data_IF_416920740751
#
_entry.id   IF_416920740751
#
_cell.length_a   1.000
_cell.length_b   1.000
_cell.length_c   1.000
_cell.angle_alpha   90.00
_cell.angle_beta   90.00
_cell.angle_gamma   90.00
#
_symmetry.space_group_name_H-M   'P 1'
#
loop_
_entity.id
_entity.type
_entity.pdbx_description
1 polymer ?
#
# COMPACT_ATOMS: atom_id res chain seq x y z
N UNK A 1 5.09 -7.15 4.55
CA UNK A 1 4.75 -7.89 5.85
C UNK A 1 5.17 -7.87 7.18
N UNK A 2 4.37 -6.76 8.05
CA UNK A 2 4.18 -6.70 9.06
C UNK A 2 3.92 -7.63 10.22
N UNK A 3 4.47 -7.68 10.93
CA UNK A 3 4.02 -8.63 12.35
C UNK A 3 3.57 -7.68 13.55
N UNK A 4 2.24 -7.94 13.39
CA UNK A 4 1.53 -7.21 14.48
C UNK A 4 1.40 -5.35 14.15
N UNK A 5 0.55 -4.89 14.51
CA UNK A 5 0.31 -3.27 14.61
C UNK A 5 0.94 -2.41 16.01
N UNK A 6 2.09 -2.12 15.44
CA UNK A 6 2.96 -1.74 16.91
C UNK A 6 2.43 -0.46 17.39
N UNK A 7 1.23 0.32 16.90
CA UNK A 7 0.85 1.73 17.08
C UNK A 7 -0.37 1.56 17.61
N UNK A 8 -1.29 0.59 17.66
CA UNK A 8 -2.78 0.35 17.40
C UNK A 8 -2.97 1.48 18.58
N UNK A 9 -2.86 1.72 20.04
CA UNK A 9 -3.00 2.78 20.77
C UNK A 9 -3.20 4.02 20.26
N UNK A 10 -1.38 4.61 20.17
CA UNK A 10 -2.01 5.78 19.07
C UNK A 10 -2.76 5.88 18.03
N UNK A 11 -2.98 5.00 17.40
CA UNK A 11 -4.48 5.19 16.35
C UNK A 11 -5.88 5.19 16.57
N UNK A 12 -5.69 5.23 17.46
CA UNK A 12 -7.33 4.76 18.18
C UNK A 12 -7.42 6.13 19.18
N UNK A 13 -6.33 6.46 20.18
CA UNK A 13 -6.54 8.19 20.43
C UNK A 13 -6.30 8.90 19.54
N UNK A 14 -5.50 9.07 18.47
CA UNK A 14 -5.79 10.04 17.14
C UNK A 14 -7.29 10.06 17.05
N UNK A 15 -7.74 8.72 16.71
CA UNK A 15 -9.50 8.52 16.51
C UNK A 15 -10.34 9.37 17.37
N UNK A 16 -10.17 8.79 18.00
CA UNK A 16 -10.22 9.21 19.76
C UNK A 16 -10.60 10.73 19.71
N UNK A 17 -10.00 11.81 19.24
CA UNK A 17 -9.32 12.98 20.16
C UNK A 17 -10.38 13.28 18.33
N UNK A 18 -10.36 12.86 17.28
CA UNK A 18 -10.98 13.28 16.45
C UNK A 18 -12.74 13.25 16.61
N UNK A 19 -12.96 12.20 16.99
CA UNK A 19 -14.53 11.79 17.68
C UNK A 19 -15.14 13.18 18.32
N UNK A 20 -13.78 13.10 19.67
CA UNK A 20 -14.35 14.55 20.53
C UNK A 20 -14.94 15.65 19.51
N UNK A 21 -13.52 15.87 18.80
CA UNK A 21 -13.70 17.28 17.80
C UNK A 21 -15.21 17.34 17.17
N UNK A 22 -15.73 16.23 16.62
CA UNK A 22 -16.90 16.42 16.28
C UNK A 22 -18.30 16.46 17.42
N UNK A 23 -18.16 16.66 18.16
CA UNK A 23 -19.36 16.51 18.96
C UNK A 23 -20.35 17.41 18.53
N UNK A 24 -21.28 17.30 19.03
CA UNK A 24 -22.19 18.61 18.55
C UNK A 24 -22.71 18.99 17.36
N UNK A 25 -21.87 18.12 16.30
CA UNK A 25 -21.99 19.11 14.77
C UNK A 25 -22.74 17.37 14.16
N UNK A 26 -22.78 18.16 13.12
CA UNK A 26 -23.37 17.37 11.66
C UNK A 26 -22.46 17.58 10.53
N UNK A 27 -21.91 16.23 10.54
CA UNK A 27 -21.05 16.47 9.35
C UNK A 27 -21.22 14.96 8.47
N UNK A 28 -20.52 15.38 7.52
CA UNK A 28 -20.45 14.30 5.73
C UNK A 28 -19.30 13.43 6.19
N UNK A 29 -19.41 12.19 6.16
CA UNK A 29 -18.78 10.97 6.46
C UNK A 29 -17.51 10.99 5.29
N UNK A 30 -17.95 11.37 4.91
CA UNK A 30 -16.74 11.56 3.41
C UNK A 30 -15.80 12.60 3.42
N UNK A 31 -16.00 13.95 3.87
CA UNK A 31 -15.51 14.97 4.25
C UNK A 31 -14.49 14.81 5.75
N UNK A 32 -15.03 13.89 6.74
CA UNK A 32 -14.32 13.50 7.63
C UNK A 32 -13.18 12.12 6.75
N UNK A 33 -13.70 11.58 6.00
CA UNK A 33 -12.31 10.64 5.25
C UNK A 33 -11.08 11.38 5.01
N UNK A 34 -11.93 12.60 3.96
CA UNK A 34 -11.05 13.47 3.49
C UNK A 34 -9.94 14.04 4.35
N UNK A 35 -10.39 14.54 5.70
CA UNK A 35 -9.64 15.32 6.67
C UNK A 35 -8.64 14.30 7.41
N UNK A 36 -9.56 13.15 7.94
CA UNK A 36 -8.47 11.95 8.66
C UNK A 36 -7.22 11.41 7.47
N UNK A 37 -7.44 11.39 6.05
CA UNK A 37 -6.54 11.46 5.27
C UNK A 37 -5.55 12.15 5.57
N UNK A 38 -5.82 13.77 5.18
CA UNK A 38 -5.08 14.98 4.71
C UNK A 38 -4.18 15.04 5.77
N UNK A 39 -4.44 14.48 7.11
CA UNK A 39 -3.81 14.53 8.61
C UNK A 39 -2.94 13.02 8.65
N UNK A 40 -2.96 12.19 7.87
CA UNK A 40 -1.89 11.62 8.36
C UNK A 40 -2.53 10.40 8.81
N UNK A 41 -3.99 9.88 9.05
CA UNK A 41 -4.30 8.91 9.52
C UNK A 41 -4.69 7.70 8.31
N UNK A 42 -3.83 6.62 9.05
CA UNK A 42 -3.33 5.84 8.03
C UNK A 42 -4.70 5.17 7.91
N UNK A 43 -5.93 4.48 8.77
CA UNK A 43 -6.89 3.80 8.34
C UNK A 43 -7.96 4.16 9.19
N UNK A 44 -8.97 3.97 7.79
CA UNK A 44 -10.51 4.36 8.51
C UNK A 44 -11.19 3.59 9.21
N UNK A 45 -10.88 2.10 9.32
CA UNK A 45 -11.68 0.86 10.28
C UNK A 45 -11.65 1.23 11.85
N UNK A 46 -10.83 1.66 12.45
CA UNK A 46 -10.98 2.54 14.10
C UNK A 46 -12.21 3.50 13.82
N UNK A 47 -12.14 4.68 12.93
CA UNK A 47 -13.65 5.45 12.85
C UNK A 47 -14.52 4.72 12.64
N UNK A 48 -14.53 3.59 11.67
CA UNK A 48 -16.10 3.13 11.58
C UNK A 48 -16.37 1.99 13.12
N UNK A 49 -15.17 1.52 13.49
CA UNK A 49 -15.24 0.62 14.87
C UNK A 49 -15.61 2.10 15.83
N UNK A 50 -15.47 3.23 15.98
CA UNK A 50 -15.97 4.18 16.41
C UNK A 50 -17.59 5.01 16.35
N UNK A 51 -18.28 5.01 14.94
CA UNK A 51 -19.39 4.97 14.51
C UNK A 51 -20.36 3.88 15.01
N UNK A 52 -20.08 2.51 14.76
CA UNK A 52 -20.48 1.54 15.61
C UNK A 52 -21.17 1.52 16.94
N UNK A 53 -20.16 1.56 17.58
CA UNK A 53 -20.04 1.92 18.86
C UNK A 53 -20.82 3.10 19.64
N UNK A 54 -20.86 3.90 19.24
CA UNK A 54 -21.59 5.62 19.62
C UNK A 54 -23.13 5.24 19.15
N UNK A 55 -23.18 4.33 17.95
CA UNK A 55 -24.46 3.80 17.19
C UNK A 55 -25.41 3.10 18.04
N UNK A 56 -24.72 2.61 18.83
CA UNK A 56 -25.90 1.58 19.38
C UNK A 56 -25.69 2.04 20.91
N UNK A 57 -24.97 2.84 21.35
CA UNK A 57 -25.29 3.63 22.66
C UNK A 57 -26.14 5.34 22.01
N UNK A 58 -27.19 5.45 21.37
CA UNK A 58 -27.50 6.38 20.78
C UNK A 58 -26.84 7.75 20.63
N UNK A 59 -25.59 7.57 20.47
CA UNK A 59 -24.70 9.06 21.27
C UNK A 59 -24.74 9.57 19.69
N UNK A 60 -24.87 8.49 18.43
CA UNK A 60 -25.17 9.37 17.04
C UNK A 60 -26.10 9.05 16.30
N UNK A 61 -26.82 9.89 15.48
CA UNK A 61 -27.62 9.77 14.52
C UNK A 61 -27.24 9.87 13.18
N UNK A 62 -27.61 8.53 12.10
CA UNK A 62 -27.12 8.46 10.53
C UNK A 62 -28.29 8.43 9.52
N UNK A 63 -27.71 9.73 9.06
CA UNK A 63 -28.93 9.66 7.79
C UNK A 63 -28.12 9.88 6.24
N UNK A 64 -27.93 8.76 5.93
CA UNK A 64 -27.64 8.97 4.45
C UNK A 64 -26.00 8.56 4.95
N UNK A 65 -25.55 9.91 4.26
CA UNK A 65 -23.63 10.51 4.44
C UNK A 65 -23.59 10.93 5.28
N UNK A 66 -24.87 11.30 6.32
CA UNK A 66 -24.40 12.29 7.20
C UNK A 66 -24.30 12.05 8.48
N UNK A 67 -23.50 11.72 9.63
CA UNK A 67 -23.39 11.85 10.92
C UNK A 67 -24.07 12.97 12.05
N UNK A 68 -24.63 13.01 12.51
CA UNK A 68 -25.21 14.08 13.81
C UNK A 68 -24.61 13.38 15.30
N UNK A 69 -23.70 13.95 15.57
CA UNK A 69 -22.68 13.96 17.02
C UNK A 69 -23.40 14.08 18.07
N UNK A 70 -24.03 13.53 19.21
CA UNK A 70 -24.68 14.09 20.51
C UNK A 70 -23.70 14.70 21.01
N UNK A 71 -23.78 15.83 22.22
CA UNK A 71 -23.04 15.96 22.99
C UNK A 71 -22.72 14.93 24.13
N UNK A 72 -21.53 14.82 23.97
CA UNK A 72 -20.98 13.64 24.81
C UNK A 72 -21.34 14.05 26.81
N UNK A 73 -22.39 13.68 26.95
CA UNK A 73 -22.79 14.19 28.42
C UNK A 73 -21.85 13.03 29.54
N UNK A 74 -21.92 12.28 28.95
CA UNK A 74 -21.42 11.28 30.24
C UNK A 74 -19.85 10.82 29.40
N UNK A 75 -18.58 11.03 29.63
CA UNK A 75 -17.26 11.07 29.22
C UNK A 75 -16.73 9.64 29.57
N UNK A 76 -17.27 8.99 30.61
CA UNK A 76 -16.76 7.82 31.09
C UNK A 76 -17.23 6.40 30.38
N UNK A 77 -18.60 6.92 29.32
CA UNK A 77 -18.94 5.97 28.72
C UNK A 77 -17.71 6.10 27.08
N UNK A 78 -17.50 7.23 26.88
CA UNK A 78 -16.24 7.51 26.11
C UNK A 78 -15.08 7.02 26.05
N UNK A 79 -15.09 6.70 27.24
CA UNK A 79 -13.38 5.96 27.69
C UNK A 79 -13.70 4.49 27.60
N UNK A 80 -14.72 3.75 27.79
CA UNK A 80 -15.52 2.86 27.95
C UNK A 80 -15.07 1.97 26.50
N UNK A 81 -15.81 3.22 25.53
CA UNK A 81 -15.85 2.92 24.02
C UNK A 81 -14.91 2.36 23.59
N UNK A 82 -13.65 3.76 24.07
CA UNK A 82 -12.21 3.66 23.67
C UNK A 82 -11.62 2.20 23.92
N UNK A 83 -11.26 2.42 25.55
CA UNK A 83 -10.73 1.02 25.55
C UNK A 83 -11.58 -0.44 24.92
N UNK A 84 -12.84 -0.42 25.00
CA UNK A 84 -13.44 -1.89 23.93
C UNK A 84 -12.68 -2.25 22.65
N UNK A 85 -12.56 -0.56 22.20
CA UNK A 85 -12.06 -0.65 20.80
C UNK A 85 -10.47 -1.33 20.92
N UNK A 86 -9.63 -0.74 21.51
CA UNK A 86 -8.53 -1.01 21.99
C UNK A 86 -8.39 -2.66 21.92
N UNK A 87 -8.92 -3.12 22.93
CA UNK A 87 -9.11 -4.59 23.20
C UNK A 87 -9.48 -5.51 21.97
N UNK A 88 -10.60 -4.79 21.29
CA UNK A 88 -10.91 -5.58 20.09
C UNK A 88 -9.74 -5.11 18.80
N UNK A 89 -9.22 -4.67 18.69
CA UNK A 89 -8.27 -4.42 17.75
C UNK A 89 -6.99 -4.88 18.24
N UNK A 90 -6.37 -5.45 19.23
CA UNK A 90 -5.54 -5.58 19.97
C UNK A 90 -5.94 -7.43 20.08
N UNK A 91 -6.83 -8.01 19.96
CA UNK A 91 -7.40 -9.31 19.96
C UNK A 91 -6.86 -9.98 18.53
N UNK A 92 -7.07 -8.83 17.65
CA UNK A 92 -6.50 -9.01 16.24
C UNK A 92 -4.75 -9.49 15.72
N UNK A 93 -4.18 -9.76 16.89
CA UNK A 93 -2.62 -9.61 16.46
C UNK A 93 -2.31 -10.73 15.02
N UNK A 94 -2.28 -10.05 14.01
CA UNK A 94 -2.22 -10.93 12.55
C UNK A 94 -0.91 -9.97 12.07
N UNK A 95 -0.27 -11.04 11.16
CA UNK A 95 0.46 -11.25 9.96
C UNK A 95 -0.60 -10.03 8.72
N UNK A 96 0.54 -8.94 8.79
CA UNK A 96 -0.23 -7.53 7.89
C UNK A 96 0.10 -7.78 6.28
N UNK A 97 -0.14 -8.17 5.37
CA UNK A 97 0.67 -8.33 4.00
C UNK A 97 0.73 -6.99 3.16
N UNK A 98 2.22 -7.01 2.46
CA UNK A 98 1.65 -5.67 1.29
C UNK A 98 1.24 -6.30 0.36
N UNK A 99 0.93 -5.29 -0.66
CA UNK A 99 0.15 -6.06 -2.10
C UNK A 99 1.51 -6.17 -2.63
N UNK A 100 2.93 -5.53 -2.24
CA UNK A 100 4.10 -6.21 -3.01
C UNK A 100 4.31 -7.70 -2.29
N UNK A 101 4.17 -8.43 -1.20
CA UNK A 101 4.32 -9.45 -0.51
C UNK A 101 3.77 -10.79 -1.45
N UNK A 102 1.93 -10.03 -1.58
CA UNK A 102 0.97 -10.85 -2.72
C UNK A 102 1.78 -11.01 -3.74
N UNK A 103 2.24 -10.04 -4.49
CA UNK A 103 3.03 -9.85 -6.40
C UNK A 103 3.96 -11.03 -5.70
N UNK A 104 5.33 -11.03 -4.75
CA UNK A 104 6.60 -11.64 -4.58
C UNK A 104 5.91 -13.00 -4.22
N UNK A 105 4.74 -13.05 -3.93
CA UNK A 105 4.24 -14.63 -3.72
C UNK A 105 3.72 -15.40 -4.45
N UNK A 106 3.09 -15.12 -5.69
CA UNK A 106 2.81 -14.70 -6.91
C UNK A 106 4.26 -15.65 -7.72
N UNK A 107 5.14 -14.65 -7.57
CA UNK A 107 6.37 -15.03 -8.52
C UNK A 107 7.13 -15.96 -8.09
N UNK A 108 7.40 -16.11 -6.30
CA UNK A 108 8.00 -17.36 -5.86
C UNK A 108 8.04 -17.30 -4.48
N UNK A 109 6.57 -17.84 -4.28
CA UNK A 109 6.73 -18.50 -2.23
C UNK A 109 7.81 -18.53 -1.87
N UNK A 110 8.81 -19.20 -1.94
CA UNK A 110 10.27 -19.18 -1.44
C UNK A 110 11.04 -17.99 -1.23
N UNK A 111 10.78 -17.31 -2.70
CA UNK A 111 11.63 -15.87 -2.48
C UNK A 111 11.04 -14.97 -1.45
N UNK A 112 9.70 -14.65 -1.59
CA UNK A 112 8.98 -14.48 -0.05
C UNK A 112 9.52 -14.69 1.47
N UNK A 113 8.97 -15.75 1.57
CA UNK A 113 9.53 -16.57 2.84
C UNK A 113 10.97 -16.65 2.87
N UNK A 114 11.95 -16.45 2.54
CA UNK A 114 13.23 -16.61 2.47
C UNK A 114 13.38 -14.67 2.74
N UNK A 115 13.13 -13.93 1.94
CA UNK A 115 13.60 -12.38 2.24
C UNK A 115 12.53 -12.03 3.59
N UNK A 116 11.71 -12.98 4.24
CA UNK A 116 11.00 -12.60 5.63
C UNK A 116 12.20 -13.04 6.97
N UNK A 117 12.35 -14.63 6.30
CA UNK A 117 13.39 -14.93 7.67
C UNK A 117 14.71 -14.68 7.37
N UNK A 118 15.45 -14.78 6.52
CA UNK A 118 17.23 -14.33 6.53
C UNK A 118 17.52 -12.87 6.69
N UNK A 119 16.76 -11.89 7.10
CA UNK A 119 16.85 -10.99 7.92
C UNK A 119 17.24 -9.93 6.33
N UNK A 120 16.87 -10.25 5.45
CA UNK A 120 17.15 -9.79 3.57
C UNK A 120 17.63 -8.08 3.76
N UNK A 121 17.37 -7.21 4.67
CA UNK A 121 17.89 -6.29 4.89
C UNK A 121 19.48 -6.35 4.61
N UNK A 122 20.64 -6.77 5.56
CA UNK A 122 21.82 -7.36 4.91
C UNK A 122 22.07 -7.47 3.88
N UNK A 123 21.63 -8.54 3.28
CA UNK A 123 21.89 -8.78 1.90
C UNK A 123 21.93 -8.08 0.92
N UNK A 124 20.34 -7.23 0.93
CA UNK A 124 20.31 -6.31 -0.35
C UNK A 124 20.85 -5.07 0.15
N UNK A 125 22.12 -4.40 1.02
CA UNK A 125 22.73 -3.57 1.03
C UNK A 125 24.16 -3.91 0.37
N UNK A 126 24.70 -5.56 0.48
CA UNK A 126 25.77 -5.35 -0.47
C UNK A 126 25.82 -5.98 -1.97
N UNK A 127 24.42 -6.11 -2.71
CA UNK A 127 24.59 -6.50 -4.00
C UNK A 127 23.39 -6.01 -5.05
N UNK A 128 22.88 -5.03 -4.42
CA UNK A 128 21.98 -4.61 -5.43
C UNK A 128 20.66 -3.51 -5.27
N UNK A 129 20.83 -2.61 -4.53
CA UNK A 129 19.60 -1.32 -4.37
C UNK A 129 19.47 -0.93 -6.00
N UNK A 130 18.52 -1.36 -6.85
CA UNK A 130 18.49 -0.18 -7.82
C UNK A 130 18.07 1.22 -7.58
N UNK A 131 18.81 2.25 -6.92
CA UNK A 131 18.91 3.35 -7.06
C UNK A 131 17.65 4.18 -7.63
N UNK A 132 17.95 3.63 -9.19
CA UNK A 132 17.69 4.73 -9.86
C UNK A 132 15.85 4.46 -9.91
N UNK A 133 15.33 3.43 -9.22
CA UNK A 133 13.92 3.55 -9.05
C UNK A 133 13.49 4.07 -8.06
N UNK A 134 14.61 4.21 -6.84
CA UNK A 134 14.00 4.56 -5.60
C UNK A 134 14.11 6.36 -5.55
N UNK A 135 15.28 6.80 -6.64
CA UNK A 135 15.31 8.30 -6.89
C UNK A 135 14.44 8.69 -7.90
N UNK A 136 13.93 7.81 -8.78
CA UNK A 136 12.78 8.47 -9.42
C UNK A 136 11.71 8.77 -8.90
N UNK A 137 11.51 7.61 -8.05
CA UNK A 137 9.96 7.33 -7.40
C UNK A 137 9.93 9.08 -6.26
N UNK A 138 11.33 9.48 -5.75
CA UNK A 138 11.80 10.11 -4.66
C UNK A 138 11.66 11.46 -5.53
N UNK A 139 11.96 11.74 -6.89
CA UNK A 139 11.40 12.98 -7.71
C UNK A 139 10.04 13.26 -8.50
N UNK A 140 9.72 11.94 -8.55
CA UNK A 140 7.77 12.51 -8.10
C UNK A 140 7.28 12.74 -7.08
N UNK A 141 7.71 12.04 -6.46
CA UNK A 141 7.00 12.75 -4.76
C UNK A 141 7.69 14.41 -4.44
N UNK A 142 8.56 14.82 -4.97
CA UNK A 142 9.11 15.94 -4.31
C UNK A 142 8.59 17.16 -5.38
N UNK A 143 8.18 16.44 -6.64
CA UNK A 143 7.56 17.52 -8.11
C UNK A 143 6.16 17.74 -7.61
N UNK A 144 5.25 16.35 -7.26
CA UNK A 144 3.90 16.53 -6.44
C UNK A 144 3.38 17.21 -5.56
N UNK A 145 4.89 17.39 -4.65
CA UNK A 145 4.87 18.12 -3.18
C UNK A 145 4.86 19.42 -3.14
N UNK A 146 5.18 20.42 -4.93
CA UNK A 146 5.32 21.41 -5.39
C UNK A 146 6.68 22.06 -5.50
N UNK A 147 7.57 21.30 -5.61
CA UNK A 147 8.85 21.94 -6.25
C UNK A 147 8.33 21.96 -7.94
N UNK A 148 9.19 22.69 -8.42
CA UNK A 148 9.64 22.98 -9.72
C UNK A 148 10.60 21.47 -10.29
N UNK A 149 9.95 20.81 -11.22
CA UNK A 149 10.36 19.51 -11.96
C UNK A 149 12.13 19.28 -11.26
N UNK A 150 12.29 20.70 -12.54
CA UNK A 150 13.88 20.27 -12.07
C UNK A 150 14.28 20.58 -11.23
N UNK A 151 14.26 21.02 -10.10
CA UNK A 151 14.82 21.61 -8.94
C UNK A 151 14.45 20.40 -8.16
N UNK A 152 13.34 19.54 -8.19
CA UNK A 152 13.09 18.32 -7.97
C UNK A 152 14.19 16.99 -7.97
N UNK A 153 14.14 16.78 -9.34
CA UNK A 153 15.20 16.15 -10.33
C UNK A 153 16.78 16.48 -9.36
N UNK A 154 17.06 17.76 -9.43
CA UNK A 154 18.39 18.29 -9.10
C UNK A 154 18.43 17.97 -7.45
N UNK A 155 17.41 17.73 -6.59
CA UNK A 155 17.01 17.64 -5.54
C UNK A 155 18.00 16.39 -5.13
N UNK A 156 17.13 15.03 -5.86
CA UNK A 156 17.41 14.28 -5.88
C UNK A 156 18.75 13.42 -6.48
N UNK A 157 19.04 13.81 -7.63
CA UNK A 157 20.45 13.48 -8.28
C UNK A 157 21.71 13.82 -7.32
N UNK A 158 21.11 14.84 -6.38
CA UNK A 158 22.28 15.14 -4.81
C UNK A 158 22.37 14.13 -4.08
N UNK A 159 21.51 13.64 -3.94
CA UNK A 159 20.88 12.92 -2.29
C UNK A 159 21.62 11.52 -3.06
N UNK A 160 21.23 10.66 -4.29
CA UNK A 160 21.90 9.87 -4.70
C UNK A 160 23.13 10.05 -5.90
N UNK A 161 24.23 10.67 -5.26
CA UNK A 161 25.00 11.10 -6.19
C UNK A 161 25.93 9.49 -5.82
N UNK A 162 26.46 9.47 -7.13
CA UNK A 162 27.62 8.26 -6.52
C UNK A 162 26.90 6.98 -6.69
N UNK A 163 25.34 6.60 -6.59
CA UNK A 163 24.68 5.62 -6.42
C UNK A 163 23.44 5.62 -7.73
N UNK A 164 23.36 6.44 -8.43
CA UNK A 164 22.46 6.52 -9.87
C UNK A 164 23.22 5.94 -10.74
N UNK A 165 23.10 4.60 -11.55
CA UNK A 165 23.52 4.95 -12.76
C UNK A 165 23.06 4.92 -13.91
N UNK A 166 21.46 4.99 -14.28
CA UNK A 166 20.99 5.00 -15.34
C UNK A 166 19.94 6.16 -16.08
N UNK A 167 19.87 6.91 -14.41
CA UNK A 167 18.96 7.81 -14.75
C UNK A 167 19.18 9.29 -15.42
N UNK A 168 19.23 9.50 -16.15
CA UNK A 168 19.47 11.51 -17.00
C UNK A 168 18.36 12.52 -16.18
N UNK A 169 19.02 13.73 -16.11
CA UNK A 169 17.96 14.82 -15.75
C UNK A 169 17.03 14.86 -16.56
N UNK A 170 17.37 15.21 -17.97
CA UNK A 170 16.28 15.22 -19.04
C UNK A 170 15.56 14.66 -19.25
N UNK A 171 15.49 13.10 -19.32
CA UNK A 171 14.82 11.83 -19.15
C UNK A 171 13.54 11.89 -17.93
N UNK A 172 14.28 12.48 -16.53
CA UNK A 172 13.67 12.21 -15.35
C UNK A 172 12.81 13.32 -15.77
N UNK A 173 12.86 14.67 -16.11
CA UNK A 173 12.33 16.06 -16.16
C UNK A 173 10.75 15.71 -16.95
N UNK A 174 11.34 15.42 -18.28
CA UNK A 174 10.32 14.98 -19.03
C UNK A 174 9.63 13.66 -18.55
N UNK A 175 10.41 12.56 -17.99
CA UNK A 175 8.79 11.77 -17.82
C UNK A 175 7.84 12.07 -16.31
N UNK A 176 8.31 13.31 -15.30
CA UNK A 176 7.38 13.82 -14.48
C UNK A 176 6.57 14.50 -14.95
N UNK A 177 7.06 15.32 -15.99
CA UNK A 177 5.75 16.98 -16.58
C UNK A 177 4.76 15.84 -17.74
N UNK A 178 5.03 14.34 -18.48
CA UNK A 178 4.06 13.56 -18.96
C UNK A 178 3.34 12.82 -18.28
N UNK A 179 3.92 12.80 -16.57
CA UNK A 179 3.27 12.61 -15.31
C UNK A 179 2.02 13.34 -15.02
N UNK A 180 2.55 14.32 -14.68
CA UNK A 180 1.89 15.78 -14.14
C UNK A 180 0.65 16.27 -15.26
N UNK A 181 0.77 15.84 -16.82
CA UNK A 181 -0.38 15.82 -17.81
C UNK A 181 -1.07 15.17 -17.71
N UNK A 182 -0.72 13.50 -17.20
CA UNK A 182 -1.67 12.60 -17.05
C UNK A 182 -2.34 13.13 -15.89
N UNK A 183 -2.17 13.57 -14.38
CA UNK A 183 -2.79 13.85 -13.37
C UNK A 183 -4.08 14.76 -13.69
N UNK A 184 -3.52 15.85 -14.63
CA UNK A 184 -4.43 17.34 -14.86
C UNK A 184 -5.31 16.95 -16.44
N UNK A 185 -4.76 16.28 -16.64
CA UNK A 185 -6.11 15.54 -18.08
C UNK A 185 -7.12 14.26 -17.24
N UNK A 186 -7.14 13.94 -16.09
CA UNK A 186 -7.90 12.72 -15.23
C UNK A 186 -8.55 13.25 -14.77
N UNK A 187 -9.16 14.21 -14.55
CA UNK A 187 -10.38 15.02 -13.53
C UNK A 187 -10.01 14.69 -12.38
N UNK A 188 -8.99 14.85 -11.79
CA UNK A 188 -8.26 14.27 -10.68
C UNK A 188 -8.77 15.44 -9.63
N UNK A 189 -10.02 15.26 -8.24
CA UNK A 189 -10.14 16.08 -6.73
C UNK A 189 -9.05 16.43 -6.53
N UNK A 190 -8.52 15.56 -5.88
CA UNK A 190 -7.32 15.12 -5.03
C UNK A 190 -6.40 14.45 -5.40
N UNK A 191 -5.20 14.35 -5.43
CA UNK A 191 -3.46 13.42 -5.27
C UNK A 191 -3.03 13.53 -4.27
N UNK A 192 -2.61 12.05 -3.70
CA UNK A 192 -1.98 12.41 -2.37
C UNK A 192 -0.59 11.07 -2.76
N UNK A 193 0.87 11.71 -2.95
CA UNK A 193 1.92 10.87 -3.20
C UNK A 193 2.45 10.11 -2.02
N UNK A 194 2.94 9.10 -1.91
CA UNK A 194 4.05 7.89 -0.82
C UNK A 194 2.62 8.08 0.05
N UNK A 195 1.69 8.18 -0.03
CA UNK A 195 0.67 8.40 1.62
C UNK A 195 0.47 6.65 1.93
N UNK A 196 0.63 6.36 3.22
CA UNK A 196 0.49 5.01 4.02
C UNK A 196 -0.90 4.97 4.15
N UNK A 197 -1.65 3.83 4.02
CA UNK A 197 -2.72 2.97 3.82
C UNK A 197 -2.83 1.89 4.98
N UNK A 198 -3.62 1.42 5.75
CA UNK A 198 -4.18 0.32 6.22
C UNK A 198 -5.07 0.07 6.30
N UNK A 199 -5.53 -1.25 5.98
CA UNK A 199 -6.95 -1.98 6.48
C UNK A 199 -6.37 -2.98 7.82
N UNK A 200 -7.32 -3.02 8.65
CA UNK A 200 -7.34 -4.15 9.80
C UNK A 200 -8.33 -4.89 9.12
N UNK A 201 -9.23 -4.77 8.40
CA UNK A 201 -10.27 -5.64 8.14
C UNK A 201 -9.80 -6.29 7.33
N UNK A 202 -9.06 -6.48 6.23
CA UNK A 202 -8.37 -7.21 5.26
C UNK A 202 -6.76 -7.60 5.31
N UNK A 203 -6.54 -6.86 6.70
CA UNK A 203 -5.10 -7.20 7.08
C UNK A 203 -3.80 -6.75 6.40
N UNK A 204 -4.48 -5.59 5.46
CA UNK A 204 -3.73 -5.03 4.07
C UNK A 204 -2.79 -3.72 4.33
N UNK A 205 -1.60 -3.70 4.25
CA UNK A 205 -0.81 -1.86 4.49
C UNK A 205 -0.20 -1.99 2.72
N UNK A 206 -0.92 -0.75 2.18
CA UNK A 206 -0.07 -0.08 1.21
C UNK A 206 0.93 0.72 1.53
N UNK A 207 1.64 1.50 0.20
CA UNK A 207 2.36 2.89 0.43
C UNK A 207 2.47 2.82 -1.29
N UNK A 208 1.20 3.06 -1.81
CA UNK A 208 0.57 3.09 -3.01
C UNK A 208 1.70 4.64 -3.75
N UNK A 209 1.86 4.37 -4.51
CA UNK A 209 3.06 5.66 -5.60
C UNK A 209 2.22 7.16 -5.42
N UNK A 210 0.99 6.93 -5.75
CA UNK A 210 0.09 7.83 -5.61
C UNK A 210 -1.08 7.44 -5.56
N UNK A 211 -1.71 8.11 -4.77
CA UNK A 211 -3.86 7.91 -4.89
C UNK A 211 -4.08 9.19 -5.33
N UNK A 212 -4.93 8.67 -6.26
CA UNK A 212 -6.24 9.87 -6.99
C UNK A 212 -7.30 9.53 -6.49
N UNK A 213 -7.99 10.84 -6.65
CA UNK A 213 -9.69 10.99 -6.16
C UNK A 213 -10.70 11.58 -7.06
N UNK A 214 -11.50 11.09 -7.96
CA UNK A 214 -11.90 12.19 -8.52
C UNK A 214 -13.20 12.83 -8.21
N UNK A 215 -13.81 13.49 -9.17
CA UNK A 215 -14.59 14.51 -8.83
C UNK A 215 -16.22 13.73 -8.38
N UNK A 216 -16.03 12.13 -8.92
CA UNK A 216 -17.17 11.33 -8.60
C UNK A 216 -16.64 10.37 -6.94
N UNK A 217 -15.72 11.01 -6.80
CA UNK A 217 -14.97 10.11 -5.26
C UNK A 217 -14.17 8.73 -5.22
N UNK A 218 -14.58 8.49 -6.81
CA UNK A 218 -13.97 7.51 -7.14
C UNK A 218 -12.38 7.26 -6.61
N UNK A 219 -12.05 6.30 -6.30
CA UNK A 219 -10.54 5.97 -5.81
C UNK A 219 -9.79 5.26 -6.76
N UNK A 220 -8.51 5.92 -7.37
CA UNK A 220 -7.34 5.06 -8.11
C UNK A 220 -6.26 5.54 -7.64
N UNK A 221 -5.39 4.63 -8.30
CA UNK A 221 -3.99 4.82 -7.83
C UNK A 221 -3.12 4.79 -9.00
N UNK A 222 -2.02 5.50 -9.06
CA UNK A 222 -0.93 5.36 -10.44
C UNK A 222 -0.11 5.22 -9.38
N UNK A 223 0.52 3.61 -10.06
CA UNK A 223 1.75 2.95 -9.73
C UNK A 223 2.98 3.34 -11.29
N UNK A 224 4.04 3.60 -10.32
CA UNK A 224 5.18 3.80 -10.84
C UNK A 224 6.20 2.83 -11.35
N UNK A 225 6.55 2.55 -12.36
CA UNK A 225 7.40 1.40 -12.48
C UNK A 225 8.62 1.78 -13.14
N UNK A 226 9.72 1.70 -12.86
CA UNK A 226 11.44 1.99 -13.73
C UNK A 226 11.42 1.18 -14.79
N UNK A 227 10.83 -0.12 -15.06
CA UNK A 227 11.61 -1.50 -15.74
C UNK A 227 10.57 -1.03 -17.10
N UNK A 228 11.18 -1.38 -18.23
CA UNK A 228 10.28 -1.38 -19.80
C UNK A 228 9.00 -2.51 -19.32
N UNK A 229 8.61 -2.32 -20.42
CA UNK A 229 7.43 -3.25 -21.03
C UNK A 229 7.30 -3.43 -22.64
N UNK A 230 7.03 -4.42 -23.26
CA UNK A 230 7.44 -4.86 -24.74
C UNK A 230 5.90 -5.47 -25.04
N UNK A 231 5.07 -5.74 -24.48
CA UNK A 231 3.92 -6.07 -24.18
C UNK A 231 2.69 -5.88 -23.49
N UNK A 232 1.92 -7.15 -22.93
CA UNK A 232 1.03 -6.67 -22.06
C UNK A 232 1.46 -6.75 -20.45
N UNK A 233 0.72 -6.23 -19.40
CA UNK A 233 1.28 -5.95 -18.24
C UNK A 233 1.33 -7.00 -17.64
N UNK A 234 2.61 -6.71 -16.84
CA UNK A 234 3.23 -7.76 -16.10
C UNK A 234 2.28 -8.39 -15.03
N UNK A 235 2.02 -9.88 -14.81
CA UNK A 235 0.89 -10.27 -13.88
C UNK A 235 1.21 -9.85 -12.01
N UNK A 236 2.44 -9.42 -12.24
CA UNK A 236 2.67 -9.40 -10.47
C UNK A 236 2.75 -7.80 -10.43
N UNK A 237 2.74 -7.25 -11.62
CA UNK A 237 2.46 -5.75 -11.57
C UNK A 237 1.10 -5.11 -11.38
N UNK A 238 0.29 -6.31 -12.00
CA UNK A 238 -1.37 -6.11 -12.01
C UNK A 238 -1.73 -6.59 -10.50
N UNK A 239 -1.58 -7.96 -9.59
CA UNK A 239 -1.53 -8.02 -8.31
C UNK A 239 -1.15 -7.11 -7.69
N UNK A 240 0.02 -6.24 -7.58
CA UNK A 240 0.38 -5.69 -6.24
C UNK A 240 -0.17 -4.37 -6.77
N UNK A 241 -1.03 -3.37 -8.16
CA UNK A 241 -1.93 -2.90 -8.47
C UNK A 241 -3.03 -2.82 -8.09
N UNK A 242 -3.37 -4.23 -7.85
CA UNK A 242 -4.89 -4.48 -7.54
C UNK A 242 -5.20 -4.51 -5.58
N UNK A 243 -3.82 -4.87 -5.11
CA UNK A 243 -4.03 -4.67 -3.95
C UNK A 243 -3.79 -3.19 -3.16
N UNK A 244 -3.15 -2.40 -3.71
CA UNK A 244 -3.01 -1.16 -3.78
C UNK A 244 -4.18 0.02 -3.89
N UNK A 245 -5.10 -0.63 -4.80
CA UNK A 245 -6.29 0.03 -5.22
C UNK A 245 -7.43 -0.53 -3.82
N UNK A 246 -7.48 -1.97 -3.63
CA UNK A 246 -8.47 -2.22 -2.96
C UNK A 246 -7.96 -1.63 -1.74
N UNK A 247 -6.31 -1.28 -1.03
CA UNK A 247 -6.25 -1.18 0.66
C UNK A 247 -6.86 0.50 0.36
N UNK A 248 -6.45 1.09 -0.77
CA UNK A 248 -7.16 2.62 -0.60
C UNK A 248 -8.29 2.99 -0.47
N UNK A 249 -9.10 2.20 -1.46
CA UNK A 249 -10.39 2.57 -1.78
C UNK A 249 -11.37 2.11 -0.60
N UNK A 250 -11.18 0.89 0.36
CA UNK A 250 -10.97 0.32 1.85
C UNK A 250 -11.49 1.93 2.70
N UNK A 251 -10.04 2.90 2.73
CA UNK A 251 -9.66 3.37 3.65
C UNK A 251 -11.45 4.64 3.45
N UNK A 252 -11.70 4.95 1.76
CA UNK A 252 -12.46 6.26 1.40
C UNK A 252 -13.64 5.54 1.42
N UNK A 253 -14.18 3.85 1.92
CA UNK A 253 -15.30 2.99 2.07
C UNK A 253 -15.98 2.54 0.68
N UNK A 254 -14.84 3.15 -0.48
CA UNK A 254 -15.28 2.77 -2.17
C UNK A 254 -15.12 1.52 -2.67
N UNK A 255 -15.62 1.39 -3.81
CA UNK A 255 -15.64 0.05 -4.47
C UNK A 255 -14.12 0.02 -5.15
N UNK A 256 -12.81 -0.51 -5.18
CA UNK A 256 -12.26 -0.57 -6.46
C UNK A 256 -12.68 -0.68 -7.98
N UNK A 257 -11.93 0.16 -8.58
CA UNK A 257 -12.84 0.57 -9.65
C UNK A 257 -11.45 0.41 -11.12
N UNK A 258 -10.56 1.66 -10.48
CA UNK A 258 -9.65 1.22 -11.76
C UNK A 258 -7.89 1.86 -10.73
N UNK A 259 -7.18 1.42 -11.82
CA UNK A 259 -5.36 2.25 -11.45
C UNK A 259 -5.06 2.18 -12.62
N UNK A 260 -3.84 2.99 -12.88
CA UNK A 260 -2.45 3.12 -13.35
C UNK A 260 -1.52 2.44 -13.23
N UNK A 261 -0.90 1.65 -14.50
CA UNK A 261 0.82 1.59 -14.71
C UNK A 261 1.27 2.31 -15.32
N UNK A 262 2.25 3.01 -14.84
CA UNK A 262 3.22 3.98 -15.62
C UNK A 262 4.46 3.36 -15.80
N UNK A 263 4.85 3.65 -17.21
CA UNK A 263 6.16 2.47 -16.94
C UNK A 263 7.49 3.80 -17.98
N UNK A 264 8.40 3.57 -16.85
CA UNK A 264 9.48 5.28 -16.73
C UNK A 264 10.34 4.89 -18.70
N UNK A 265 10.94 3.33 -18.31
CA UNK A 265 12.08 3.04 -19.60
C UNK A 265 10.83 3.16 -21.50
N UNK A 266 9.89 2.86 -20.36
CA UNK A 266 8.84 2.49 -22.10
C UNK A 266 8.05 3.68 -22.25
N UNK A 267 8.04 4.47 -21.30
CA UNK A 267 7.51 5.82 -21.62
C UNK A 267 5.62 5.50 -22.21
N UNK A 268 5.06 4.25 -20.91
CA UNK A 268 4.19 4.11 -21.31
C UNK A 268 2.93 3.46 -20.46
N UNK A 269 2.11 4.09 -20.33
CA UNK A 269 0.57 3.90 -19.71
C UNK A 269 -0.35 3.24 -19.85
N UNK A 270 -0.76 2.09 -18.33
CA UNK A 270 -1.44 1.24 -19.09
C UNK A 270 -2.69 1.50 -18.46
N UNK A 271 -3.96 2.20 -18.14
CA UNK A 271 -5.28 2.23 -17.43
C UNK A 271 -5.76 0.41 -17.44
N UNK A 272 -6.23 0.14 -16.33
CA UNK A 272 -6.65 -0.97 -15.85
C UNK A 272 -7.51 -1.24 -14.78
N UNK A 273 -8.67 -1.57 -15.34
CA UNK A 273 -10.00 -1.77 -14.95
C UNK A 273 -10.11 -3.27 -13.86
N UNK A 274 -10.14 -2.86 -12.78
CA UNK A 274 -10.21 -4.25 -11.70
C UNK A 274 -11.27 -5.09 -11.55
N UNK A 275 -11.01 -5.87 -12.13
CA UNK A 275 -12.18 -7.12 -12.18
C UNK A 275 -12.40 -7.58 -11.32
N UNK A 276 -13.91 -8.27 -10.53
CA UNK A 276 -14.15 -8.84 -9.43
C UNK A 276 -13.07 -10.39 -9.33
N UNK A 277 -12.88 -10.75 -10.40
CA UNK A 277 -11.92 -12.13 -10.72
C UNK A 277 -10.59 -12.03 -10.63
N UNK A 278 -9.93 -10.42 -10.38
CA UNK A 278 -8.32 -9.89 -10.37
C UNK A 278 -8.71 -9.96 -8.45
N UNK A 279 -9.16 -9.40 -8.20
CA UNK A 279 -9.77 -8.86 -6.52
C UNK A 279 -9.60 -10.46 -5.59
N UNK A 280 -10.57 -11.65 -6.26
CA UNK A 280 -10.74 -12.81 -6.05
C UNK A 280 -9.77 -13.45 -5.62
N UNK A 281 -8.65 -12.95 -7.24
CA UNK A 281 -7.61 -14.14 -6.91
C UNK A 281 -6.31 -12.99 -5.64
N UNK A 282 -6.44 -12.05 -5.50
CA UNK A 282 -5.54 -11.61 -4.78
C UNK A 282 -6.09 -11.87 -2.90
N UNK A 283 -6.92 -12.02 -2.57
CA UNK A 283 -7.01 -12.43 -1.77
C UNK A 283 -6.95 -13.52 -1.68
N UNK A 284 -7.23 -14.89 -2.58
CA UNK A 284 -6.60 -16.30 -2.60
C UNK A 284 -5.44 -16.54 -2.34
N UNK A 285 -4.55 -15.49 -2.79
CA UNK A 285 -3.11 -15.61 -2.94
C UNK A 285 -3.19 -15.22 -1.57
N UNK A 286 -3.36 -13.76 -0.84
CA UNK A 286 -2.81 -13.68 0.58
C UNK A 286 -3.39 -14.64 1.83
N UNK A 287 -4.73 -14.94 1.81
CA UNK A 287 -5.15 -16.31 2.07
C UNK A 287 -3.57 -17.56 1.90
N UNK A 288 -3.37 -17.86 1.35
CA UNK A 288 -1.78 -18.90 1.09
C UNK A 288 -0.87 -18.27 1.52
N UNK A 289 -0.57 -17.10 1.48
CA UNK A 289 0.50 -16.56 2.22
C UNK A 289 0.04 -16.34 3.58
N UNK A 290 -0.72 -16.25 4.35
CA UNK A 290 -1.11 -16.84 5.76
C UNK A 290 -0.78 -17.76 6.18
N UNK A 291 -1.49 -19.02 5.55
CA UNK A 291 -1.59 -20.26 5.26
C UNK A 291 0.12 -20.88 5.34
N UNK A 292 1.33 -20.27 4.46
CA UNK A 292 2.24 -20.67 4.51
C UNK A 292 2.94 -20.20 5.64
N UNK A 293 2.63 -19.12 6.43
CA UNK A 293 3.53 -18.49 7.83
C UNK A 293 2.79 -19.55 8.75
N UNK A 294 2.10 -20.10 8.73
CA UNK A 294 1.43 -21.05 10.07
C UNK A 294 1.90 -22.45 9.62
N UNK A 295 2.76 -22.72 8.67
CA UNK A 295 3.31 -24.05 8.61
C UNK A 295 4.99 -23.81 8.57
N UNK A 296 5.16 -24.40 9.93
CA UNK A 296 6.96 -24.39 9.92
C UNK A 296 7.57 -25.20 8.67
N UNK A 297 7.17 -25.07 7.69
CA UNK A 297 7.69 -25.90 6.43
C UNK A 297 7.79 -24.78 5.28
N UNK A 298 9.38 -24.65 4.60
CA UNK A 298 9.89 -24.38 3.79
C UNK A 298 9.52 -24.47 2.55
N UNK A 299 8.66 -23.20 1.79
CA UNK A 299 7.54 -23.18 1.00
C UNK A 299 8.22 -23.60 -0.57
N UNK A 300 7.56 -24.08 -1.63
CA UNK A 300 8.13 -24.72 -2.79
C UNK A 300 8.99 -23.40 -3.63
N UNK A 301 9.53 -23.86 -4.59
CA UNK A 301 9.71 -22.68 -5.54
C UNK A 301 8.30 -22.16 -6.38
N UNK A 302 9.44 -21.07 -7.38
CA UNK A 302 7.71 -20.81 -8.10
C UNK A 302 7.63 -21.72 -9.16
N UNK A 303 6.36 -22.05 -9.10
CA UNK A 303 5.78 -22.05 -10.30
C UNK A 303 5.20 -22.05 -11.61
N UNK A 304 6.10 -20.55 -12.13
CA UNK A 304 5.81 -19.84 -13.37
C UNK A 304 7.04 -20.97 -14.12
N UNK A 305 6.80 -20.76 -15.38
CA UNK A 305 7.26 -20.92 -16.76
C UNK A 305 8.33 -20.14 -16.80
N UNK A 306 9.57 -21.02 -16.77
CA UNK A 306 10.94 -20.57 -17.03
C UNK A 306 11.24 -19.38 -16.13
N UNK A 307 10.67 -20.36 -14.42
CA UNK A 307 11.46 -19.46 -13.44
C UNK A 307 12.85 -19.59 -13.45
N UNK A 308 13.44 -20.78 -13.86
CA UNK A 308 14.95 -20.67 -13.55
C UNK A 308 15.88 -20.23 -14.58
N UNK A 309 15.32 -20.00 -15.35
CA UNK A 309 15.83 -18.51 -16.18
C UNK A 309 15.81 -17.28 -16.14
N UNK A 310 14.35 -16.81 -15.91
CA UNK A 310 14.11 -15.42 -16.00
C UNK A 310 14.11 -14.98 -14.23
N UNK A 311 13.87 -16.02 -13.59
CA UNK A 311 13.80 -15.49 -12.12
C UNK A 311 14.72 -15.77 -11.27
N UNK A 312 15.14 -16.58 -11.26
CA UNK A 312 16.18 -17.36 -10.30
C UNK A 312 17.70 -16.91 -10.33
N UNK A 313 17.91 -16.73 -11.76
CA UNK A 313 18.96 -15.82 -11.67
C UNK A 313 19.60 -14.55 -11.32
N UNK A 314 18.40 -13.85 -11.77
CA UNK A 314 18.26 -12.40 -10.71
C UNK A 314 17.48 -12.33 -9.35
N UNK A 315 17.83 -13.41 -8.32
CA UNK A 315 17.14 -13.40 -7.18
C UNK A 315 18.06 -13.25 -6.11
N UNK A 316 17.79 -12.05 -5.09
CA UNK A 316 19.00 -11.59 -4.13
C UNK A 316 18.98 -12.49 -3.21
N UNK A 317 18.03 -13.70 -3.02
CA UNK A 317 18.38 -14.82 -2.17
C UNK A 317 18.17 -15.86 -2.55
N UNK A 318 19.22 -16.31 -4.14
CA UNK A 318 19.40 -16.93 -4.34
C UNK A 318 20.61 -18.16 -3.53
N UNK A 319 21.49 -17.48 -3.06
CA UNK A 319 22.41 -18.22 -2.00
C UNK A 319 21.61 -18.96 -1.17
N UNK A 320 21.29 -18.54 -0.57
CA UNK A 320 20.36 -18.70 0.55
C UNK A 320 19.04 -20.16 0.31
N UNK A 321 18.54 -19.91 -1.03
CA UNK A 321 18.42 -21.02 -1.90
C UNK A 321 18.75 -22.15 -2.21
N UNK A 322 19.84 -21.78 -2.83
CA UNK A 322 21.27 -23.16 -3.12
C UNK A 322 21.12 -23.58 -2.03
N UNK A 323 21.39 -23.01 -0.79
CA UNK A 323 21.74 -24.50 -0.04
C UNK A 323 20.93 -24.80 0.90
N UNK A 324 19.82 -24.56 0.72
CA UNK A 324 18.44 -25.40 1.13
C UNK A 324 18.31 -26.64 0.05
N UNK A 325 18.64 -26.26 -1.03
CA UNK A 325 18.44 -26.91 -2.39
C UNK A 325 20.16 -28.43 -1.71
N UNK A 326 20.86 -27.91 -1.61
CA UNK A 326 21.76 -28.58 -1.31
C UNK A 326 22.45 -29.56 0.19
N UNK A 327 21.56 -29.12 1.34
CA UNK A 327 21.36 -29.89 2.47
C UNK A 327 19.68 -30.83 2.01
N UNK A 328 18.82 -30.28 1.07
CA UNK A 328 18.23 -31.20 1.29
C UNK A 328 18.88 -32.61 0.39
N UNK A 329 19.79 -32.49 -0.54
CA UNK A 329 20.05 -32.93 -1.33
C UNK A 329 21.23 -34.48 -1.03
N UNK A 330 21.31 -34.03 0.96
CA UNK A 330 22.06 -34.53 1.23
C UNK A 330 21.94 -35.31 2.51
N UNK A 331 20.63 -35.21 2.85
CA UNK A 331 19.75 -35.76 3.47
C UNK A 331 18.91 -37.01 2.68
N UNK A 332 19.02 -37.19 1.68
CA UNK A 332 18.83 -38.65 0.74
C UNK A 332 19.90 -39.02 0.22
#
# INVERSE_FOLDING_TARGET
>A
MRFGINNIEQLVEQTFNLIKNLEGKTISVDEVLMEMFKNGFLTSDIFFMFLGELKKRNLIESQKNLATFKKFENKEELEKIKSFIIRKTMKEKKVILTPWDVAKFYVCPRRLWLEKVTLSRELKKEKGINWDGEALHLAIKEALLGKEINEAVDYVLKQYEGKIVELKKEEMSNFISKLQELIKGGNFKYFFPERQVLSLEYKLFGIPDIITIDENNNVSIIEVKYGSIEGEVRKEHLIQLVGEVIVSSVFFRRKPIYGYLVYYKANKIAKVEIAKNEVKNFFNLSKKILLMFSRNTIPPLSRLPNFRKLICPNCHVKKACDQIEILNARNF
#
